data_IF_368384867041
#
_entry.id   IF_368384867041
#
_cell.length_a   1.000
_cell.length_b   1.000
_cell.length_c   1.000
_cell.angle_alpha   90.00
_cell.angle_beta   90.00
_cell.angle_gamma   90.00
#
_symmetry.space_group_name_H-M   'P 1'
#
loop_
_entity.id
_entity.type
_entity.pdbx_description
1 polymer ?
#
# COMPACT_ATOMS: atom_id res chain seq x y z
N UNK A 1 -5.83 -7.44 12.32
CA UNK A 1 -5.49 -6.23 11.94
C UNK A 1 -3.81 -5.74 12.89
N UNK A 2 -2.81 -5.54 12.18
CA UNK A 2 -1.39 -5.45 12.95
C UNK A 2 -0.89 -3.97 12.32
N UNK A 3 0.20 -3.47 13.68
CA UNK A 3 0.69 -2.05 13.10
C UNK A 3 1.90 -2.93 12.31
N UNK A 4 2.09 -1.57 11.26
CA UNK A 4 3.47 -1.95 10.76
C UNK A 4 4.42 -2.00 11.35
N UNK A 5 4.70 -1.17 12.58
CA UNK A 5 6.16 -1.62 13.92
C UNK A 5 6.38 -3.06 14.09
N UNK A 6 5.23 -4.12 13.79
CA UNK A 6 5.25 -5.22 14.38
C UNK A 6 5.03 -6.54 13.04
N UNK A 7 4.93 -5.91 12.11
CA UNK A 7 5.43 -6.27 10.65
C UNK A 7 6.50 -8.08 10.67
N UNK A 8 5.88 -8.78 10.50
CA UNK A 8 6.90 -10.24 10.15
C UNK A 8 6.46 -11.05 9.30
N UNK A 9 7.79 -10.49 8.28
CA UNK A 9 7.52 -11.27 6.84
C UNK A 9 7.42 -12.44 6.96
N UNK A 10 7.92 -13.20 7.88
CA UNK A 10 7.80 -14.98 7.72
C UNK A 10 6.37 -15.50 7.93
N UNK A 11 5.37 -14.49 8.34
CA UNK A 11 3.88 -15.18 8.66
C UNK A 11 3.05 -14.61 7.38
N UNK A 12 3.77 -13.96 6.22
CA UNK A 12 3.40 -13.87 5.18
C UNK A 12 3.08 -15.10 4.58
N UNK A 13 1.89 -16.02 4.02
CA UNK A 13 1.75 -16.69 2.57
C UNK A 13 1.06 -16.59 1.84
N UNK A 14 0.81 -17.46 1.27
CA UNK A 14 -0.07 -17.23 -0.44
C UNK A 14 -0.84 -18.70 -0.39
N UNK A 15 -1.61 -18.29 -0.92
CA UNK A 15 -2.85 -19.41 -0.63
C UNK A 15 -2.83 -20.00 -2.11
N UNK A 16 -3.99 -20.85 -2.71
CA UNK A 16 -3.60 -21.45 -4.34
C UNK A 16 -3.81 -20.92 -5.42
N UNK A 17 -3.41 -20.94 -6.16
CA UNK A 17 -3.67 -20.41 -7.56
C UNK A 17 -5.14 -20.19 -7.90
N UNK A 18 -5.46 -19.47 -8.42
CA UNK A 18 -6.57 -18.39 -8.58
C UNK A 18 -6.57 -17.96 -9.93
N UNK A 19 -7.70 -17.52 -10.62
CA UNK A 19 -8.10 -16.86 -12.55
C UNK A 19 -8.86 -15.93 -11.62
N UNK A 20 -8.69 -14.89 -11.27
CA UNK A 20 -9.44 -13.53 -11.47
C UNK A 20 -9.61 -12.62 -13.07
N UNK A 21 -10.93 -12.33 -13.02
CA UNK A 21 -11.32 -12.19 -14.30
C UNK A 21 -10.42 -11.40 -15.30
N UNK A 22 -10.20 -11.69 -15.96
CA UNK A 22 -9.05 -11.05 -17.66
C UNK A 22 -7.44 -11.09 -16.82
N UNK A 23 -7.27 -12.16 -15.50
CA UNK A 23 -5.80 -12.01 -15.49
C UNK A 23 -4.89 -13.72 -15.38
N UNK A 24 -3.97 -13.26 -15.45
CA UNK A 24 -3.56 -14.36 -15.24
C UNK A 24 -3.52 -15.28 -13.72
N UNK A 25 -2.72 -16.36 -13.53
CA UNK A 25 -2.91 -16.48 -12.22
C UNK A 25 -2.54 -15.52 -10.87
N UNK A 26 -3.12 -15.77 -10.37
CA UNK A 26 -2.85 -14.59 -8.86
C UNK A 26 -3.26 -15.55 -7.70
N UNK A 27 -2.44 -15.29 -6.44
CA UNK A 27 -2.26 -16.15 -5.28
C UNK A 27 -3.24 -14.60 -4.05
N UNK A 28 -3.78 -15.72 -3.28
CA UNK A 28 -4.61 -14.54 -2.11
C UNK A 28 -3.21 -14.10 -1.14
N UNK A 29 -2.93 -13.32 -0.52
CA UNK A 29 -2.45 -13.27 0.20
C UNK A 29 -3.06 -13.19 2.14
N UNK A 30 -2.05 -13.99 2.43
CA UNK A 30 -2.66 -13.96 4.41
C UNK A 30 -1.16 -13.60 4.83
N UNK A 31 -1.82 -13.21 5.81
CA UNK A 31 -1.00 -13.06 7.12
C UNK A 31 -1.01 -13.59 8.54
N UNK A 32 -0.57 -14.75 8.84
CA UNK A 32 -1.09 -15.35 10.16
C UNK A 32 -2.35 -15.85 9.83
N UNK A 33 -2.68 -16.70 8.57
CA UNK A 33 -3.90 -17.25 8.72
C UNK A 33 -5.18 -16.35 7.91
N UNK A 34 -4.90 -14.89 8.17
CA UNK A 34 -5.58 -14.04 8.26
C UNK A 34 -5.59 -12.98 7.08
N UNK A 35 -6.32 -12.80 6.43
CA UNK A 35 -6.22 -11.56 5.85
C UNK A 35 -5.24 -10.17 5.95
N UNK A 36 -4.25 -10.29 5.32
CA UNK A 36 -2.94 -8.77 5.28
C UNK A 36 -3.84 -7.51 5.57
N UNK A 37 -3.99 -7.18 6.88
CA UNK A 37 -4.62 -6.17 6.93
C UNK A 37 -3.87 -4.94 8.14
N UNK A 38 -3.09 -3.93 7.71
CA UNK A 38 -2.06 -3.18 7.99
C UNK A 38 -2.22 -1.78 8.80
N UNK A 39 -2.56 -1.62 9.81
CA UNK A 39 -2.33 -0.17 10.09
C UNK A 39 -0.75 0.60 10.26
N UNK A 40 -0.70 1.85 9.55
CA UNK A 40 0.32 2.64 8.93
C UNK A 40 0.44 3.69 9.49
N UNK A 41 1.70 4.25 10.09
CA UNK A 41 1.41 5.35 11.19
C UNK A 41 1.54 7.04 9.91
N UNK A 42 1.25 7.91 10.68
CA UNK A 42 1.23 8.75 9.52
C UNK A 42 1.98 9.28 8.67
N UNK A 43 1.43 9.40 7.25
CA UNK A 43 2.76 9.84 6.07
C UNK A 43 1.61 11.05 5.82
N UNK A 44 2.59 11.32 4.70
CA UNK A 44 2.54 12.60 3.93
C UNK A 44 2.04 12.69 2.03
N UNK A 45 0.81 13.14 2.01
CA UNK A 45 0.45 13.02 0.50
C UNK A 45 1.43 13.72 -0.11
N UNK A 46 2.19 13.02 -1.09
CA UNK A 46 2.87 13.31 -2.09
C UNK A 46 2.21 14.06 -3.32
N UNK A 47 0.91 13.18 -3.76
CA UNK A 47 0.57 13.40 -4.72
C UNK A 47 -1.33 13.43 -4.44
N UNK A 48 -1.97 14.18 -4.61
CA UNK A 48 -3.06 14.13 -4.29
C UNK A 48 -3.89 13.08 -5.35
N UNK A 49 -4.89 12.06 -4.85
CA UNK A 49 -5.73 11.03 -5.66
C UNK A 49 -5.86 11.39 -7.48
N UNK A 50 -5.33 10.62 -7.77
CA UNK A 50 -5.43 10.55 -9.46
C UNK A 50 -5.97 9.10 -10.31
N UNK A 51 -6.53 9.78 -11.31
CA UNK A 51 -6.37 8.22 -11.91
C UNK A 51 -5.40 7.79 -13.03
N UNK A 52 -4.68 7.06 -12.80
CA UNK A 52 -4.15 6.02 -14.17
C UNK A 52 -4.90 4.66 -14.77
N UNK A 53 -5.57 5.32 -15.70
CA UNK A 53 -5.84 3.37 -16.52
C UNK A 53 -7.16 2.95 -16.14
N UNK A 54 -7.94 4.18 -15.41
CA UNK A 54 -9.05 4.08 -14.76
C UNK A 54 -9.24 3.51 -13.03
N UNK A 55 -8.10 3.01 -12.80
CA UNK A 55 -7.62 2.70 -11.38
C UNK A 55 -6.92 4.21 -10.87
N UNK A 56 -7.48 4.38 -9.10
CA UNK A 56 -7.74 5.50 -8.34
C UNK A 56 -6.13 5.17 -7.47
N UNK A 57 -5.39 6.12 -7.39
CA UNK A 57 -3.96 6.02 -6.65
C UNK A 57 -3.50 7.34 -6.26
N UNK A 58 -3.14 7.20 -4.65
CA UNK A 58 -2.69 8.72 -4.08
C UNK A 58 -1.34 8.01 -4.04
N UNK A 59 -0.02 8.67 -3.74
CA UNK A 59 1.63 8.50 -3.28
C UNK A 59 1.75 9.56 -1.97
N UNK A 60 2.07 8.67 -1.38
CA UNK A 60 2.55 8.99 0.13
C UNK A 60 4.15 8.99 0.22
N UNK A 61 4.41 10.12 0.61
CA UNK A 61 6.12 9.57 1.03
C UNK A 61 6.15 9.73 2.71
N UNK A 62 7.56 9.04 2.85
CA UNK A 62 8.18 8.65 4.81
C UNK A 62 9.39 8.81 4.09
N UNK A 63 10.17 9.13 5.50
CA UNK A 63 11.71 9.04 5.00
C UNK A 63 12.13 7.68 5.73
N UNK A 64 12.82 7.41 4.53
CA UNK A 64 13.31 6.28 4.05
C UNK A 64 13.80 5.38 5.73
N UNK A 65 14.32 5.74 6.71
CA UNK A 65 14.60 5.18 7.98
C UNK A 65 13.23 4.62 8.73
N UNK A 66 11.95 5.30 8.59
CA UNK A 66 10.55 5.25 8.55
C UNK A 66 10.24 3.66 8.72
N UNK A 67 8.87 3.48 9.90
CA UNK A 67 8.45 2.15 9.72
C UNK A 67 7.62 1.72 8.89
N UNK A 68 7.46 2.98 8.19
CA UNK A 68 6.21 2.77 6.76
C UNK A 68 7.50 1.79 5.46
N UNK A 69 8.51 2.81 5.42
CA UNK A 69 9.50 2.52 4.26
C UNK A 69 9.96 1.51 4.66
N UNK A 70 9.96 0.82 5.71
CA UNK A 70 10.64 -0.98 6.30
C UNK A 70 9.26 -1.52 6.08
N UNK A 71 8.34 -1.34 6.37
CA UNK A 71 7.07 -2.34 6.34
C UNK A 71 7.67 -2.52 4.12
N UNK A 72 6.98 -1.56 3.77
CA UNK A 72 6.51 -1.72 2.09
C UNK A 72 7.99 -2.31 1.52
N UNK A 73 9.26 -2.17 1.89
CA UNK A 73 10.42 -3.05 1.54
C UNK A 73 10.44 -4.39 1.81
N UNK A 74 10.15 -4.78 3.06
CA UNK A 74 9.81 -6.17 3.45
C UNK A 74 8.98 -6.35 2.49
N UNK A 75 7.71 -6.12 2.73
CA UNK A 75 6.05 -6.56 1.96
C UNK A 75 6.59 -6.84 0.38
N UNK A 76 7.22 -6.04 -0.27
CA UNK A 76 7.98 -6.68 -1.75
C UNK A 76 8.75 -7.14 -1.96
N UNK A 77 9.62 -7.66 -1.06
CA UNK A 77 10.44 -8.73 -1.38
C UNK A 77 9.91 -9.83 -1.12
N UNK A 78 8.84 -9.88 -0.02
CA UNK A 78 8.32 -11.12 0.09
C UNK A 78 7.10 -11.63 -0.63
N UNK A 79 6.83 -10.67 -1.57
CA UNK A 79 5.66 -10.63 -2.18
C UNK A 79 6.63 -10.93 -3.46
N UNK A 80 7.81 -10.96 -4.32
CA UNK A 80 8.79 -10.47 -5.57
C UNK A 80 7.92 -9.51 -6.10
N UNK A 81 7.63 -8.53 -5.64
CA UNK A 81 7.01 -7.63 -6.35
C UNK A 81 7.57 -6.76 -7.43
N UNK A 82 7.01 -6.84 -8.76
CA UNK A 82 7.70 -6.14 -9.84
C UNK A 82 6.39 -5.66 -10.89
N UNK A 83 5.99 -4.51 -11.33
CA UNK A 83 7.13 -3.17 -10.02
C UNK A 83 7.20 -3.54 -8.78
N UNK A 84 8.04 -2.52 -8.17
CA UNK A 84 8.15 -2.09 -6.65
C UNK A 84 6.59 -1.34 -6.44
N UNK A 85 6.02 -1.36 -5.46
CA UNK A 85 4.74 -0.16 -4.76
C UNK A 85 5.83 1.20 -4.39
N UNK A 86 6.87 0.99 -4.01
CA UNK A 86 7.87 1.71 -3.21
C UNK A 86 9.10 2.21 -4.23
N UNK A 87 9.67 3.65 -4.08
CA UNK A 87 10.27 3.99 -4.73
C UNK A 87 11.50 4.83 -4.16
N UNK A 88 12.95 4.45 -3.99
CA UNK A 88 13.50 5.48 -2.84
C UNK A 88 14.04 6.49 -3.79
N UNK A 89 13.81 7.72 -3.25
CA UNK A 89 14.48 9.18 -3.73
C UNK A 89 15.69 9.83 -2.90
N UNK A 90 16.41 9.95 -3.17
CA UNK A 90 17.60 11.40 -2.74
C UNK A 90 17.47 12.94 -3.00
N UNK A 91 16.91 13.78 -1.64
CA UNK A 91 17.21 14.90 -2.28
C UNK A 91 18.52 15.48 -1.07
N UNK A 92 18.35 17.19 -1.26
CA UNK A 92 19.23 17.83 -0.68
C UNK A 92 18.82 17.77 0.63
N UNK A 93 17.76 17.40 1.19
CA UNK A 93 17.16 17.37 2.44
C UNK A 93 16.82 15.61 3.04
N UNK A 94 17.65 14.74 2.12
CA UNK A 94 17.62 13.49 2.64
C UNK A 94 16.83 12.40 1.78
N UNK A 95 16.96 11.20 2.26
CA UNK A 95 16.56 10.42 1.38
C UNK A 95 14.97 9.86 2.02
N UNK A 96 14.27 9.38 0.59
CA UNK A 96 12.89 9.34 1.25
C UNK A 96 11.95 8.15 0.63
N UNK A 97 10.77 7.48 0.76
CA UNK A 97 10.34 6.64 0.04
C UNK A 97 8.79 7.10 -0.35
N UNK A 98 9.03 6.49 -1.88
CA UNK A 98 7.34 6.84 -2.14
C UNK A 98 6.66 5.80 -1.89
N UNK A 99 5.86 5.80 -1.47
CA UNK A 99 4.30 4.83 -1.19
C UNK A 99 3.50 4.87 -2.49
N UNK A 100 3.11 4.24 -3.34
CA UNK A 100 1.54 4.24 -3.73
C UNK A 100 0.73 3.64 -3.30
N UNK A 101 -0.27 4.04 -2.80
CA UNK A 101 -1.55 3.45 -2.48
C UNK A 101 -2.89 3.68 -2.97
N UNK A 102 -3.21 2.50 -3.74
CA UNK A 102 -4.48 2.23 -4.13
C UNK A 102 -5.91 3.12 -3.59
N UNK A 103 -6.95 3.47 -4.35
CA UNK A 103 -7.83 3.86 -3.66
C UNK A 103 -8.90 2.98 -4.50
N UNK A 104 -10.03 2.42 -3.88
CA UNK A 104 -11.10 1.81 -4.50
C UNK A 104 -12.03 3.29 -5.02
N UNK A 105 -12.62 3.66 -6.17
CA UNK A 105 -13.18 4.50 -7.01
C UNK A 105 -14.48 4.38 -6.75
N UNK A 106 -15.27 5.10 -7.09
CA UNK A 106 -15.07 6.52 -6.20
C UNK A 106 -14.02 7.12 -4.98
N UNK A 107 -13.10 7.92 -4.38
CA UNK A 107 -12.67 7.83 -3.45
C UNK A 107 -13.71 8.48 -2.19
N UNK A 108 -14.93 8.07 -2.63
CA UNK A 108 -15.55 8.34 -1.49
C UNK A 108 -16.48 7.12 -0.63
N UNK A 109 -16.04 6.12 -0.98
CA UNK A 109 -16.31 5.13 0.18
C UNK A 109 -15.80 4.99 1.29
N UNK A 110 -17.14 4.78 2.50
CA UNK A 110 -16.88 5.24 3.75
C UNK A 110 -15.42 4.44 4.49
N UNK A 111 -14.80 5.39 4.94
CA UNK A 111 -13.57 5.29 5.79
C UNK A 111 -12.63 5.80 4.87
N UNK A 112 -12.85 6.52 3.49
CA UNK A 112 -11.69 6.79 2.56
C UNK A 112 -12.14 8.36 2.49
N UNK A 113 -12.87 8.88 2.96
CA UNK A 113 -13.74 10.45 2.43
C UNK A 113 -13.04 11.20 2.74
N UNK A 114 -12.13 11.10 3.38
CA UNK A 114 -10.93 11.74 3.83
C UNK A 114 -9.86 12.49 2.93
N UNK A 115 -9.66 11.32 2.13
CA UNK A 115 -8.99 11.50 0.58
C UNK A 115 -9.29 12.44 -0.42
N UNK A 116 -10.68 12.65 -0.54
CA UNK A 116 -11.45 13.60 -1.50
C UNK A 116 -10.70 15.16 -1.09
N UNK A 117 -10.40 15.78 -0.20
CA UNK A 117 -10.02 16.89 0.54
C UNK A 117 -8.02 16.92 0.68
N UNK A 118 -7.55 15.44 0.10
CA UNK A 118 -6.57 15.70 0.85
C UNK A 118 -5.57 16.28 -0.22
N UNK A 119 -4.85 17.06 -0.04
CA UNK A 119 -4.02 17.87 -0.79
C UNK A 119 -2.26 17.82 -0.75
N UNK A 120 -1.36 17.56 -1.27
CA UNK A 120 -0.07 17.95 -0.93
C UNK A 120 0.07 18.43 0.00
N UNK A 121 1.38 17.61 1.04
CA UNK A 121 1.79 17.72 2.35
C UNK A 121 0.98 17.71 3.44
N UNK A 122 -0.20 17.40 3.40
CA UNK A 122 -1.33 16.81 4.28
C UNK A 122 -0.82 15.47 4.79
N UNK A 123 -0.74 15.33 6.32
CA UNK A 123 -0.42 14.58 7.08
C UNK A 123 -2.12 12.97 7.14
N UNK A 124 -1.66 11.90 6.51
CA UNK A 124 -2.98 11.22 7.18
C UNK A 124 -2.02 10.11 7.73
N UNK A 125 -3.25 9.15 8.38
CA UNK A 125 -3.20 7.96 9.05
C UNK A 125 -4.00 7.10 8.46
N UNK A 126 -3.59 5.60 8.41
CA UNK A 126 -4.34 4.78 6.87
C UNK A 126 -4.40 3.42 7.31
N UNK A 127 -4.69 2.82 7.01
CA UNK A 127 -5.19 1.24 7.76
C UNK A 127 -5.29 0.11 5.61
N UNK A 128 -4.46 -0.17 5.79
CA UNK A 128 -3.80 -0.46 4.15
C UNK A 128 -4.32 -2.42 3.97
N UNK A 129 -4.52 -2.89 2.71
CA UNK A 129 -4.27 -4.57 2.84
C UNK A 129 -4.26 -4.57 1.65
N UNK A 130 -3.55 -6.13 1.29
CA UNK A 130 -3.38 -6.73 0.18
C UNK A 130 -3.90 -8.32 0.02
N UNK A 131 -4.94 -7.45 -0.62
CA UNK A 131 -5.77 -9.34 -1.60
C UNK A 131 -4.92 -10.30 -2.28
N UNK A 132 -4.25 -9.86 -2.94
CA UNK A 132 -3.64 -11.15 -3.96
C UNK A 132 -2.43 -10.42 -4.63
N UNK A 133 -1.56 -11.35 -5.05
CA UNK A 133 -0.37 -11.02 -5.55
C UNK A 133 -0.22 -11.87 -7.07
N UNK A 134 -0.02 -11.37 -8.00
CA UNK A 134 -0.03 -11.96 -9.32
C UNK A 134 0.83 -13.08 -9.25
N UNK A 135 1.14 -13.85 -10.79
CA UNK A 135 2.07 -14.90 -10.60
C UNK A 135 3.20 -13.73 -11.63
N UNK A 136 3.01 -12.67 -11.91
CA UNK A 136 4.56 -11.46 -12.16
C UNK A 136 4.46 -10.94 -11.43
N UNK A 137 4.18 -10.97 -9.88
CA UNK A 137 4.90 -10.16 -8.81
C UNK A 137 4.03 -8.87 -9.01
N UNK A 138 2.59 -8.97 -9.51
CA UNK A 138 1.89 -7.08 -9.60
C UNK A 138 1.02 -7.32 -8.04
N UNK A 139 0.96 -6.26 -7.62
CA UNK A 139 -0.02 -6.25 -6.36
C UNK A 139 -0.02 -5.27 -6.26
N UNK A 140 -1.15 -4.66 -5.36
CA UNK A 140 -1.69 -3.26 -5.17
C UNK A 140 -1.33 -3.67 -3.38
N UNK A 141 -1.10 -1.74 -2.61
CA UNK A 141 -1.54 -1.48 -1.74
C UNK A 141 -2.75 -1.14 -1.57
N UNK A 142 -4.21 -1.20 -1.10
CA UNK A 142 -5.18 -1.04 -0.93
C UNK A 142 -5.62 -0.27 0.02
N UNK A 143 -6.59 1.25 0.09
CA UNK A 143 -6.78 1.75 1.49
C UNK A 143 -7.88 1.38 1.77
N UNK A 144 -8.03 0.79 2.97
CA UNK A 144 -9.24 0.48 3.56
C UNK A 144 -9.65 1.20 4.32
N UNK A 145 -9.26 2.35 4.95
CA UNK A 145 -9.49 3.24 5.75
C UNK A 145 -8.53 4.25 5.95
N UNK A 146 -9.02 5.63 6.11
CA UNK A 146 -7.93 6.80 5.88
C UNK A 146 -8.78 8.02 6.58
N UNK A 147 -7.92 8.89 7.62
CA UNK A 147 -8.31 9.62 8.17
C UNK A 147 -6.92 10.92 8.15
N UNK A 148 -7.40 12.24 8.38
CA UNK A 148 -6.45 13.15 8.83
C UNK A 148 -6.11 13.14 9.86
N UNK A 149 -4.55 13.50 10.22
CA UNK A 149 -3.70 13.15 11.47
C UNK A 149 -3.43 14.38 11.93
#
# INVERSE_FOLDING_TARGET
MIKAKNFQPELVKLGANQVIAGASYCNKVYYNEQPLLVQLPPMVVSRAPYDLRGKWFVNMLVPEESVVSKFVHQLNTILNGTPPIAKTTQDETGTYTHVRLRVTLPPLIQGTEGLHNAKVGSHIVAIARVDYVSSEGHYDLHLSAVRAH
#
